data_IF_691808541665
#
_entry.id   IF_691808541665
#
_cell.length_a   1.000
_cell.length_b   1.000
_cell.length_c   1.000
_cell.angle_alpha   90.00
_cell.angle_beta   90.00
_cell.angle_gamma   90.00
#
_symmetry.space_group_name_H-M   'P 1'
#
loop_
_entity.id
_entity.type
_entity.pdbx_description
1 polymer ?
#
# COMPACT_ATOMS: atom_id res chain seq x y z
N UNK A 1 -33.18 25.10 12.46
CA UNK A 1 -33.28 23.95 12.70
C UNK A 1 -32.23 23.17 11.92
N UNK A 2 -31.63 23.73 11.19
CA UNK A 2 -30.14 23.01 10.25
C UNK A 2 -29.15 23.03 10.88
N UNK A 3 -29.03 24.06 11.76
CA UNK A 3 -27.40 23.79 13.05
C UNK A 3 -27.56 23.14 13.84
N UNK A 4 -28.76 23.12 14.71
CA UNK A 4 -28.84 22.02 15.64
C UNK A 4 -29.02 20.38 15.72
N UNK A 5 -29.05 20.17 14.33
CA UNK A 5 -28.83 18.75 13.46
C UNK A 5 -27.56 18.24 13.25
N UNK A 6 -26.75 19.58 12.99
CA UNK A 6 -25.35 19.11 12.83
C UNK A 6 -24.21 18.96 13.98
N UNK A 7 -24.87 19.67 14.94
CA UNK A 7 -24.35 19.71 16.51
C UNK A 7 -24.41 18.80 17.33
N UNK A 8 -25.85 17.89 17.24
CA UNK A 8 -26.38 16.47 17.26
C UNK A 8 -25.78 15.45 16.82
N UNK A 9 -25.09 15.51 15.17
CA UNK A 9 -24.58 14.72 14.34
C UNK A 9 -22.95 14.64 15.18
N UNK A 10 -22.28 15.69 14.93
CA UNK A 10 -21.30 15.79 15.33
C UNK A 10 -20.83 15.25 17.13
N UNK A 11 -21.77 15.59 17.99
CA UNK A 11 -21.60 15.21 19.37
C UNK A 11 -21.87 13.32 19.49
N UNK A 12 -22.37 12.97 18.52
CA UNK A 12 -22.96 11.08 18.20
C UNK A 12 -21.38 10.80 17.53
N UNK A 13 -20.49 11.37 17.00
CA UNK A 13 -19.59 10.79 16.33
C UNK A 13 -18.44 10.81 17.60
N UNK A 14 -18.24 12.12 18.39
CA UNK A 14 -16.99 12.37 19.64
C UNK A 14 -17.37 11.16 20.50
N UNK A 15 -18.78 10.70 20.80
CA UNK A 15 -19.13 9.89 21.27
C UNK A 15 -19.04 8.39 21.24
N UNK A 16 -19.01 8.08 19.90
CA UNK A 16 -18.72 6.92 18.81
C UNK A 16 -16.98 6.72 19.04
N UNK A 17 -16.17 7.87 19.06
CA UNK A 17 -14.93 8.17 18.90
C UNK A 17 -14.42 7.58 20.36
N UNK A 18 -14.70 8.40 21.14
CA UNK A 18 -14.74 7.80 23.07
C UNK A 18 -14.79 5.98 23.15
N UNK A 19 -16.18 5.73 22.77
CA UNK A 19 -16.71 4.56 23.35
C UNK A 19 -15.60 3.61 22.64
N UNK A 20 -15.04 3.95 20.96
CA UNK A 20 -14.15 3.17 20.38
C UNK A 20 -12.54 3.08 21.32
N UNK A 21 -12.40 4.51 21.87
CA UNK A 21 -11.12 4.26 22.83
C UNK A 21 -11.63 3.73 23.95
N UNK A 22 -12.26 3.70 24.55
CA UNK A 22 -12.96 2.84 25.68
C UNK A 22 -12.51 1.24 25.79
N UNK A 23 -13.55 0.93 24.62
CA UNK A 23 -13.27 -0.20 24.08
C UNK A 23 -12.00 -0.67 23.43
N UNK A 24 -11.08 0.00 22.72
CA UNK A 24 -9.67 -0.73 22.74
C UNK A 24 -8.89 -0.89 23.93
N UNK A 25 -9.11 0.41 24.93
CA UNK A 25 -8.40 0.20 26.34
C UNK A 25 -9.05 -0.98 26.82
N UNK A 26 -10.47 -1.88 26.75
CA UNK A 26 -11.02 -2.93 27.86
C UNK A 26 -10.38 -4.00 27.03
N UNK A 27 -9.85 -3.88 25.58
CA UNK A 27 -9.63 -4.98 24.85
C UNK A 27 -8.21 -5.19 25.43
N UNK A 28 -7.20 -4.10 25.59
CA UNK A 28 -6.11 -4.24 25.33
C UNK A 28 -5.51 -4.42 27.00
N UNK A 29 -6.47 -4.11 27.99
CA UNK A 29 -5.87 -4.57 29.35
C UNK A 29 -6.56 -6.03 29.76
N UNK A 30 -7.41 -6.41 29.11
CA UNK A 30 -7.93 -7.63 28.90
C UNK A 30 -6.97 -8.87 28.41
N UNK A 31 -6.05 -8.37 27.28
CA UNK A 31 -5.45 -8.99 26.74
C UNK A 31 -3.75 -9.61 27.92
N UNK A 32 -3.56 -8.24 28.47
CA UNK A 32 -2.36 -8.31 29.15
C UNK A 32 -2.75 -9.07 30.97
N UNK A 33 -4.39 -9.85 31.31
CA UNK A 33 -4.48 -10.48 32.39
C UNK A 33 -3.79 -11.59 31.97
N UNK A 34 -3.27 -12.40 31.10
CA UNK A 34 -3.08 -13.61 30.88
C UNK A 34 -1.96 -14.36 30.83
N UNK A 35 -0.63 -13.73 30.20
CA UNK A 35 0.46 -13.66 30.11
C UNK A 35 1.77 -12.86 31.23
N UNK A 36 1.59 -13.70 32.42
CA UNK A 36 3.23 -13.55 32.88
C UNK A 36 3.36 -11.68 34.02
N UNK A 37 3.34 -12.38 35.24
CA UNK A 37 3.38 -11.37 36.03
C UNK A 37 4.72 -10.37 35.91
N UNK A 38 4.49 -9.04 36.39
CA UNK A 38 5.84 -7.89 36.79
C UNK A 38 5.50 -6.84 35.44
N UNK A 39 5.26 -5.82 35.97
CA UNK A 39 4.62 -4.51 35.42
C UNK A 39 5.55 -3.80 35.86
N UNK A 40 6.83 -3.31 35.19
CA UNK A 40 7.54 -2.18 35.35
C UNK A 40 7.02 -1.37 34.84
N UNK A 41 6.71 -0.03 35.54
CA UNK A 41 5.79 1.55 35.45
C UNK A 41 6.90 2.23 34.47
N UNK A 42 6.61 2.45 32.90
CA UNK A 42 7.15 3.32 32.22
C UNK A 42 6.06 4.62 31.84
N UNK A 43 6.42 5.20 32.25
CA UNK A 43 5.29 6.36 32.16
C UNK A 43 4.31 6.85 30.83
N UNK A 44 3.54 7.55 30.62
CA UNK A 44 2.47 7.63 29.11
C UNK A 44 2.14 9.33 29.48
N UNK A 45 2.72 10.31 30.15
CA UNK A 45 2.38 11.21 30.32
C UNK A 45 2.77 12.16 29.02
N UNK A 46 4.06 11.97 28.65
CA UNK A 46 4.57 12.72 27.87
C UNK A 46 3.49 12.98 26.22
N UNK A 47 3.15 11.99 26.05
CA UNK A 47 2.23 11.50 25.03
C UNK A 47 1.02 11.85 24.60
N UNK A 48 0.54 12.04 26.13
CA UNK A 48 -1.08 12.38 25.96
C UNK A 48 -1.00 14.50 25.89
N UNK A 49 0.40 14.87 26.34
CA UNK A 49 0.07 16.41 26.60
C UNK A 49 0.56 16.49 24.80
N UNK A 50 1.07 15.54 24.09
CA UNK A 50 1.69 16.52 23.04
C UNK A 50 0.53 16.11 22.15
N UNK A 51 -0.49 15.07 22.18
CA UNK A 51 -1.49 14.72 21.10
C UNK A 51 -2.51 16.06 21.18
N UNK A 52 -2.36 16.86 22.99
CA UNK A 52 -3.47 17.87 23.16
C UNK A 52 -3.44 19.29 22.94
N UNK A 53 -2.00 19.65 22.43
CA UNK A 53 -1.71 20.82 21.67
C UNK A 53 -2.03 20.29 20.67
N UNK A 54 -1.03 19.40 20.15
CA UNK A 54 -1.77 19.11 18.20
C UNK A 54 -3.03 19.06 17.92
N UNK A 55 -3.72 19.03 17.85
CA UNK A 55 -5.43 18.62 17.30
C UNK A 55 -6.30 20.20 17.71
N UNK A 56 -6.16 20.64 18.77
CA UNK A 56 -7.15 21.79 19.21
C UNK A 56 -6.85 23.11 19.85
N UNK A 57 -6.00 24.47 19.21
CA UNK A 57 -5.65 25.11 19.54
C UNK A 57 -6.96 26.42 20.15
N UNK A 58 -8.11 25.78 20.04
CA UNK A 58 -9.15 26.72 20.10
C UNK A 58 -10.30 26.06 21.27
N UNK A 59 -9.83 25.38 22.28
CA UNK A 59 -10.32 24.77 23.59
C UNK A 59 -9.89 26.07 24.44
N UNK A 60 -9.94 26.90 25.78
CA UNK A 60 -9.95 27.26 26.30
C UNK A 60 -9.93 26.50 27.87
N UNK A 61 -8.80 26.49 28.28
CA UNK A 61 -8.51 25.71 29.52
C UNK A 61 -9.55 26.26 30.98
N UNK A 62 -10.92 26.02 30.77
CA UNK A 62 -12.19 25.89 31.46
C UNK A 62 -12.86 24.43 32.01
N UNK A 63 -12.54 24.25 33.33
CA UNK A 63 -13.03 23.25 34.17
C UNK A 63 -12.45 21.77 34.16
N UNK A 64 -11.13 21.55 34.38
CA UNK A 64 -10.92 19.98 34.27
C UNK A 64 -11.09 19.44 36.08
N UNK A 65 -12.07 20.41 36.96
CA UNK A 65 -12.61 19.84 37.96
C UNK A 65 -13.52 19.34 38.16
N UNK A 66 -14.74 18.87 36.85
CA UNK A 66 -15.59 17.79 36.79
C UNK A 66 -14.80 16.38 36.11
N UNK A 67 -13.45 16.43 35.90
CA UNK A 67 -13.12 14.65 35.29
C UNK A 67 -12.66 14.09 36.32
N UNK A 68 -12.15 15.37 37.59
CA UNK A 68 -11.40 14.50 38.58
C UNK A 68 -12.58 13.33 39.79
N UNK A 69 -13.91 12.75 39.20
CA UNK A 69 -14.43 12.53 40.16
C UNK A 69 -15.28 11.06 39.54
N UNK A 70 -15.15 10.67 38.14
CA UNK A 70 -15.37 9.34 37.66
C UNK A 70 -14.08 8.28 38.16
N UNK A 71 -12.62 8.53 38.34
CA UNK A 71 -11.88 7.67 38.74
C UNK A 71 -10.95 8.14 39.58
N UNK A 72 -11.23 7.34 40.82
CA UNK A 72 -10.54 7.47 42.49
C UNK A 72 -8.80 7.42 41.86
N UNK A 73 -8.42 8.79 41.83
CA UNK A 73 -7.00 8.25 41.83
C UNK A 73 -6.56 9.91 42.68
N UNK A 74 -5.55 9.47 43.28
CA UNK A 74 -4.93 10.74 44.61
C UNK A 74 -3.94 11.55 43.82
N UNK A 75 -4.00 13.01 44.33
CA UNK A 75 -3.56 13.78 43.37
C UNK A 75 -2.38 14.30 44.40
N UNK A 76 -1.03 13.10 44.30
CA UNK A 76 -0.13 13.19 44.48
C UNK A 76 1.62 12.58 43.72
N UNK A 77 1.46 13.45 42.69
CA UNK A 77 2.51 13.20 41.80
C UNK A 77 2.72 14.52 41.00
N UNK A 78 3.15 15.65 41.70
CA UNK A 78 3.43 16.72 40.33
C UNK A 78 4.73 17.52 41.39
N UNK A 79 5.68 16.85 41.51
CA UNK A 79 6.30 18.33 42.11
C UNK A 79 8.21 17.02 41.90
N UNK A 80 9.04 18.13 41.14
CA UNK A 80 10.54 18.47 41.38
C UNK A 80 11.21 17.99 39.15
N UNK A 81 11.40 18.70 38.83
CA UNK A 81 12.76 19.03 38.45
C UNK A 81 13.02 20.36 37.87
N UNK A 82 13.51 21.49 38.49
CA UNK A 82 14.40 22.34 38.09
C UNK A 82 15.83 22.21 38.94
N UNK A 83 16.52 22.33 38.18
CA UNK A 83 18.09 22.87 39.07
C UNK A 83 18.90 22.65 37.77
N UNK A 84 19.80 24.35 36.65
CA UNK A 84 20.86 24.04 36.20
C UNK A 84 22.29 23.96 36.49
N UNK A 85 23.24 24.20 35.88
CA UNK A 85 24.62 24.09 36.13
C UNK A 85 24.96 22.51 34.91
N UNK A 86 26.18 22.55 34.58
CA UNK A 86 26.65 23.67 33.68
C UNK A 86 28.20 22.77 33.11
N UNK A 87 28.44 23.32 31.80
CA UNK A 87 29.77 23.43 31.31
C UNK A 87 30.66 22.14 30.99
N UNK A 88 30.32 21.90 29.63
CA UNK A 88 31.56 21.13 28.69
C UNK A 88 31.35 21.34 27.06
N UNK A 89 32.27 22.15 26.45
CA UNK A 89 33.23 22.63 25.72
C UNK A 89 33.10 21.69 24.75
N UNK A 90 33.06 22.12 22.79
CA UNK A 90 33.33 21.79 21.53
C UNK A 90 32.93 20.60 21.53
N UNK A 91 32.15 20.41 20.00
CA UNK A 91 32.20 19.88 18.95
C UNK A 91 31.31 20.51 18.18
N UNK A 92 31.95 21.44 17.27
CA UNK A 92 31.08 21.42 15.87
C UNK A 92 31.22 20.61 14.87
N UNK A 93 30.98 19.65 15.00
CA UNK A 93 30.48 18.25 14.12
C UNK A 93 28.83 18.65 13.71
N UNK A 94 29.45 19.33 12.28
CA UNK A 94 28.00 19.02 11.39
C UNK A 94 26.90 17.92 11.09
N UNK A 95 26.62 17.12 12.00
CA UNK A 95 25.34 16.31 11.36
C UNK A 95 24.77 16.48 10.30
N UNK A 96 25.26 16.35 9.30
CA UNK A 96 24.29 16.57 8.09
C UNK A 96 22.85 14.94 8.62
N UNK A 97 21.91 15.62 8.97
CA UNK A 97 21.11 14.82 9.24
C UNK A 97 21.00 13.90 7.78
N UNK A 98 20.82 12.53 7.83
CA UNK A 98 20.69 11.86 6.76
C UNK A 98 19.06 12.30 6.23
N UNK A 99 19.36 13.02 5.21
CA UNK A 99 17.68 13.06 3.71
C UNK A 99 18.43 11.96 3.15
N UNK A 100 17.53 11.09 3.51
CA UNK A 100 17.08 9.95 2.59
C UNK A 100 16.45 10.42 1.33
N UNK A 101 17.02 10.71 0.29
CA UNK A 101 17.05 11.03 -0.90
C UNK A 101 17.28 9.94 -1.73
N UNK A 102 16.77 8.70 -1.14
CA UNK A 102 17.53 7.47 -2.60
C UNK A 102 17.19 7.77 -4.16
N UNK A 103 18.74 7.61 -4.79
CA UNK A 103 18.39 7.95 -6.19
C UNK A 103 18.10 6.94 -7.18
N UNK A 104 17.47 7.68 -8.17
CA UNK A 104 16.41 6.71 -9.27
C UNK A 104 16.94 5.69 -9.38
N UNK A 105 18.54 5.51 -9.40
CA UNK A 105 19.19 4.14 -9.59
C UNK A 105 18.93 2.93 -8.64
N UNK A 106 19.08 3.84 -7.54
CA UNK A 106 18.95 2.78 -5.65
C UNK A 106 17.65 2.51 -5.85
N UNK A 107 17.24 3.29 -6.20
CA UNK A 107 15.20 2.94 -5.84
C UNK A 107 15.39 1.93 -7.47
N UNK A 108 15.60 1.74 -8.42
CA UNK A 108 15.58 0.63 -9.22
C UNK A 108 16.56 -0.28 -9.25
N UNK A 109 17.40 -0.78 -8.37
CA UNK A 109 18.49 -1.68 -8.10
C UNK A 109 17.20 -2.72 -7.07
N UNK A 110 16.81 -1.62 -6.20
CA UNK A 110 16.30 -2.03 -4.81
C UNK A 110 14.65 -2.84 -5.41
N UNK A 111 13.89 -2.29 -6.34
CA UNK A 111 12.69 -3.10 -7.14
C UNK A 111 13.53 -4.08 -7.98
N UNK A 112 14.26 -4.58 -8.83
CA UNK A 112 14.73 -5.61 -9.40
C UNK A 112 15.24 -6.20 -8.35
N UNK A 113 15.81 -6.15 -7.18
CA UNK A 113 16.23 -6.96 -6.20
C UNK A 113 14.83 -7.77 -5.16
N UNK A 114 14.16 -6.89 -5.03
CA UNK A 114 12.73 -7.37 -4.85
C UNK A 114 11.96 -8.35 -5.78
N UNK A 115 11.85 -8.41 -6.87
CA UNK A 115 11.40 -9.04 -8.21
C UNK A 115 12.26 -10.59 -7.62
N UNK A 116 13.30 -10.49 -7.51
CA UNK A 116 14.11 -11.70 -8.10
C UNK A 116 14.36 -12.32 -6.71
N UNK A 117 14.20 -11.58 -5.19
CA UNK A 117 14.47 -12.14 -3.85
C UNK A 117 12.81 -13.14 -3.51
N UNK A 118 11.59 -12.27 -4.10
CA UNK A 118 10.24 -12.63 -3.31
C UNK A 118 9.72 -12.79 -4.58
N UNK A 119 9.73 -13.13 -5.69
CA UNK A 119 9.06 -13.28 -6.70
C UNK A 119 9.69 -15.08 -6.78
N UNK A 120 9.98 -15.81 -6.73
CA UNK A 120 10.50 -16.89 -6.90
C UNK A 120 8.88 -18.28 -6.17
N UNK A 121 8.30 -17.54 -5.32
CA UNK A 121 7.04 -18.28 -5.16
C UNK A 121 6.34 -19.12 -6.29
N UNK A 122 5.38 -20.04 -6.46
CA UNK A 122 4.44 -20.41 -7.27
C UNK A 122 4.13 -19.13 -7.38
N UNK A 123 2.98 -19.41 -8.98
CA UNK A 123 2.16 -18.20 -9.19
C UNK A 123 1.02 -19.35 -9.62
N UNK A 124 0.32 -19.12 -8.24
CA UNK A 124 -1.29 -19.19 -8.51
C UNK A 124 -1.74 -20.49 -8.85
N UNK A 125 -1.00 -21.83 -8.74
CA UNK A 125 -1.22 -22.89 -9.06
C UNK A 125 -0.97 -23.11 -10.57
N UNK A 126 -0.21 -22.34 -11.31
CA UNK A 126 0.74 -22.79 -12.80
C UNK A 126 1.82 -23.01 -12.22
N UNK A 127 2.62 -24.01 -13.05
CA UNK A 127 3.73 -24.51 -12.83
C UNK A 127 5.27 -23.37 -13.29
N UNK A 128 4.91 -22.18 -12.98
CA UNK A 128 6.08 -21.00 -13.32
C UNK A 128 6.21 -19.85 -11.95
N UNK A 129 7.29 -19.46 -11.89
CA UNK A 129 7.12 -18.68 -10.85
C UNK A 129 6.33 -16.93 -10.90
N UNK A 130 6.35 -16.09 -9.94
CA UNK A 130 5.34 -14.48 -10.25
C UNK A 130 6.71 -14.32 -11.41
N UNK A 131 7.61 -14.14 -10.62
CA UNK A 131 8.57 -13.74 -11.40
C UNK A 131 8.57 -13.94 -12.72
N UNK A 132 8.65 -15.18 -13.37
CA UNK A 132 8.97 -15.41 -14.51
C UNK A 132 7.45 -15.26 -15.30
N UNK A 133 6.14 -14.91 -14.88
CA UNK A 133 4.89 -14.96 -15.35
C UNK A 133 5.00 -13.11 -15.66
N UNK A 134 5.84 -12.28 -14.51
CA UNK A 134 6.34 -10.80 -14.98
C UNK A 134 7.09 -10.82 -15.96
N UNK A 135 8.30 -11.63 -16.27
CA UNK A 135 9.24 -11.44 -17.25
C UNK A 135 8.64 -11.56 -18.36
N UNK A 136 7.59 -12.86 -18.68
CA UNK A 136 7.47 -13.08 -19.93
C UNK A 136 6.28 -12.07 -20.18
N UNK A 137 5.60 -11.71 -19.45
CA UNK A 137 4.35 -10.50 -19.89
C UNK A 137 5.15 -9.46 -20.23
N UNK A 138 6.25 -8.85 -19.70
CA UNK A 138 7.22 -7.63 -19.70
C UNK A 138 8.08 -8.23 -21.49
N UNK A 139 8.56 -9.60 -21.87
CA UNK A 139 8.92 -9.80 -22.76
C UNK A 139 7.70 -9.82 -24.16
N UNK A 140 7.08 -9.95 -24.21
CA UNK A 140 5.81 -9.72 -25.14
C UNK A 140 5.36 -8.19 -25.00
N UNK A 141 5.10 -7.48 -24.44
CA UNK A 141 5.19 -6.20 -24.17
C UNK A 141 6.08 -5.39 -25.14
N UNK A 142 7.44 -5.69 -24.79
CA UNK A 142 8.18 -5.27 -25.60
C UNK A 142 8.36 -5.68 -27.11
N UNK A 143 8.31 -7.36 -27.17
CA UNK A 143 7.98 -7.97 -29.02
C UNK A 143 7.01 -6.76 -29.52
N UNK A 144 5.75 -6.49 -28.93
CA UNK A 144 4.76 -6.07 -29.42
C UNK A 144 5.19 -4.46 -29.91
N UNK A 145 5.86 -3.61 -29.65
CA UNK A 145 6.94 -2.57 -29.81
C UNK A 145 6.15 -1.34 -29.08
N UNK A 146 5.70 -2.01 -27.46
CA UNK A 146 4.88 -1.22 -26.93
C UNK A 146 6.01 -0.04 -26.46
N UNK A 147 5.80 1.28 -25.90
CA UNK A 147 6.57 2.24 -25.23
C UNK A 147 7.23 1.72 -23.89
N UNK A 148 8.26 2.31 -23.63
CA UNK A 148 9.06 2.12 -22.15
C UNK A 148 7.44 1.42 -20.85
N UNK A 149 7.04 2.43 -20.66
CA UNK A 149 6.24 3.01 -19.59
C UNK A 149 5.22 1.51 -19.84
N UNK A 150 4.96 1.25 -20.89
CA UNK A 150 3.83 0.05 -21.01
C UNK A 150 5.03 -1.27 -20.42
N UNK A 151 5.89 -1.78 -20.68
CA UNK A 151 6.59 -2.61 -20.87
C UNK A 151 7.05 -2.67 -19.19
N UNK A 152 7.12 -1.21 -18.49
CA UNK A 152 7.39 -1.34 -17.20
C UNK A 152 6.21 -1.67 -16.28
N UNK A 153 5.24 -1.50 -17.20
CA UNK A 153 3.46 -1.94 -16.35
C UNK A 153 3.28 -3.35 -16.64
N UNK A 154 3.77 -3.56 -17.46
CA UNK A 154 3.65 -4.86 -17.49
C UNK A 154 4.86 -5.94 -17.22
N UNK A 155 5.76 -5.35 -16.52
CA UNK A 155 7.12 -6.28 -15.54
C UNK A 155 6.54 -5.60 -14.40
N UNK A 156 5.59 -5.33 -13.64
CA UNK A 156 5.44 -4.64 -12.53
C UNK A 156 4.16 -5.03 -12.23
N UNK A 157 3.33 -5.56 -12.88
CA UNK A 157 1.69 -5.35 -12.79
C UNK A 157 1.48 -5.97 -11.33
N UNK A 158 2.44 -7.34 -11.33
CA UNK A 158 1.73 -8.61 -10.37
C UNK A 158 2.95 -7.97 -9.05
N UNK A 159 3.18 -6.73 -8.98
CA UNK A 159 4.41 -6.24 -7.69
C UNK A 159 3.36 -6.37 -6.57
N UNK A 160 2.35 -6.11 -6.46
CA UNK A 160 1.53 -6.19 -5.53
C UNK A 160 1.72 -8.05 -4.38
N UNK A 161 1.82 -8.55 -5.65
CA UNK A 161 1.54 -10.05 -4.94
C UNK A 161 3.15 -10.48 -4.19
N UNK A 162 4.23 -9.79 -5.07
CA UNK A 162 5.41 -9.71 -4.86
C UNK A 162 6.35 -9.34 -3.08
N UNK A 163 5.95 -8.04 -3.11
CA UNK A 163 6.60 -7.32 -2.38
C UNK A 163 6.00 -8.06 -0.83
N UNK A 164 6.78 -7.92 0.19
CA UNK A 164 6.40 -8.16 1.39
C UNK A 164 5.57 -6.95 2.32
N UNK A 165 4.26 -7.59 2.66
CA UNK A 165 3.52 -5.99 3.33
C UNK A 165 3.98 -5.44 4.52
N UNK A 166 4.96 -5.40 5.21
CA UNK A 166 5.62 -4.41 5.82
C UNK A 166 6.29 -3.43 4.79
N UNK A 167 7.19 -4.13 3.32
CA UNK A 167 7.22 -2.14 2.74
C UNK A 167 6.28 -2.05 2.16
N UNK A 168 4.71 -1.91 2.87
CA UNK A 168 4.03 -1.13 2.42
C UNK A 168 2.91 -0.94 3.71
N UNK A 169 3.84 -0.07 4.81
CA UNK A 169 2.92 -0.02 6.23
C UNK A 169 2.33 1.07 5.73
N UNK A 170 1.77 1.76 5.07
CA UNK A 170 0.82 3.10 4.57
C UNK A 170 -0.39 2.61 4.17
N UNK A 171 -0.47 1.05 3.01
CA UNK A 171 -1.69 0.41 2.70
C UNK A 171 -2.56 -0.43 3.39
N UNK A 172 -2.07 -0.45 5.08
CA UNK A 172 -2.28 -1.25 6.33
C UNK A 172 -3.79 -0.81 6.74
N UNK A 173 -5.22 -0.97 5.75
CA UNK A 173 -6.34 -0.45 6.41
C UNK A 173 -7.52 -1.34 5.72
N UNK A 174 -7.36 -2.13 4.62
CA UNK A 174 -8.87 -2.85 3.72
C UNK A 174 -8.82 -4.27 3.33
N UNK A 175 -7.77 -4.77 3.83
CA UNK A 175 -8.08 -6.11 3.18
C UNK A 175 -8.10 -7.55 3.92
N UNK A 176 -9.37 -8.72 3.44
CA UNK A 176 -9.41 -9.88 4.70
C UNK A 176 -8.88 -10.86 3.41
N UNK A 177 -8.29 -11.66 4.36
CA UNK A 177 -7.56 -12.48 3.77
C UNK A 177 -8.33 -13.25 2.93
N UNK A 178 -8.61 -14.01 2.06
CA UNK A 178 -8.66 -15.46 1.45
C UNK A 178 -7.80 -16.69 1.69
N UNK A 179 -8.32 -17.30 1.85
CA UNK A 179 -7.87 -18.47 2.09
C UNK A 179 -7.59 -19.76 1.28
N UNK A 180 -7.93 -19.21 -0.33
CA UNK A 180 -7.66 -19.98 -1.52
C UNK A 180 -6.69 -18.92 -2.36
N UNK A 181 -5.92 -20.16 -2.45
CA UNK A 181 -4.77 -19.67 -3.66
C UNK A 181 -5.11 -18.48 -5.24
N UNK A 182 -5.55 -17.57 -4.68
CA UNK A 182 -6.11 -16.63 -6.32
C UNK A 182 -5.24 -15.59 -5.88
N UNK A 183 -4.19 -15.70 -4.81
CA UNK A 183 -3.28 -14.27 -4.77
C UNK A 183 -3.82 -13.34 -4.02
N UNK A 184 -3.37 -12.68 -3.18
CA UNK A 184 -3.16 -11.37 -2.71
C UNK A 184 -4.54 -10.13 -2.63
N UNK A 185 -5.70 -10.25 -2.20
CA UNK A 185 -6.63 -9.64 -2.35
C UNK A 185 -6.09 -7.88 -2.66
N UNK A 186 -6.61 -7.21 -3.79
CA UNK A 186 -6.20 -5.83 -3.99
C UNK A 186 -5.06 -5.83 -4.49
N UNK A 187 -4.10 -6.89 -4.80
CA UNK A 187 -2.81 -6.49 -5.11
C UNK A 187 -2.17 -5.45 -6.69
N UNK A 188 -3.54 -5.49 -7.36
CA UNK A 188 -3.43 -4.29 -8.29
C UNK A 188 -3.13 -2.93 -7.92
N UNK A 189 -3.68 -2.90 -6.99
CA UNK A 189 -4.13 -1.24 -6.13
C UNK A 189 -2.96 -1.03 -4.98
N UNK A 190 -2.27 -2.47 -4.27
CA UNK A 190 -1.35 -2.19 -3.67
C UNK A 190 -0.01 -1.68 -4.83
N UNK A 191 0.10 -2.92 -5.72
CA UNK A 191 1.37 -2.58 -6.40
C UNK A 191 1.24 -0.96 -7.25
N UNK A 192 -0.12 -0.38 -7.50
CA UNK A 192 -0.01 0.84 -7.78
C UNK A 192 0.80 2.17 -6.98
N UNK A 193 -0.21 1.40 -5.67
CA UNK A 193 0.24 2.24 -4.36
C UNK A 193 2.21 2.47 -4.17
N UNK A 194 2.45 1.09 -3.99
CA UNK A 194 3.37 1.14 -3.60
C UNK A 194 4.46 1.99 -5.12
N UNK A 195 4.49 1.34 -6.52
CA UNK A 195 5.20 2.02 -7.47
C UNK A 195 4.93 3.72 -7.28
N UNK A 196 3.93 4.55 -7.44
CA UNK A 196 3.74 5.75 -7.03
C UNK A 196 4.74 6.25 -5.54
N UNK A 197 4.92 5.69 -4.55
CA UNK A 197 5.63 5.89 -3.36
C UNK A 197 6.66 5.90 -4.12
N UNK A 198 7.87 5.15 -5.35
CA UNK A 198 8.63 5.04 -5.50
C UNK A 198 9.30 6.31 -6.24
N UNK A 199 8.27 7.08 -6.72
CA UNK A 199 7.84 8.41 -7.70
C UNK A 199 7.92 7.42 -9.43
N UNK A 200 6.67 6.47 -9.26
CA UNK A 200 6.65 5.80 -11.13
C UNK A 200 5.31 6.62 -11.55
N UNK A 201 5.43 6.96 -12.93
CA UNK A 201 4.69 8.04 -13.20
C UNK A 201 2.65 7.68 -13.13
N UNK A 202 2.16 8.44 -13.33
CA UNK A 202 0.56 8.24 -13.14
C UNK A 202 0.31 6.99 -14.38
N UNK A 203 0.54 7.28 -15.20
CA UNK A 203 0.22 6.19 -16.63
C UNK A 203 1.01 4.36 -16.49
N UNK A 204 2.29 4.80 -15.89
CA UNK A 204 2.48 3.34 -15.16
C UNK A 204 1.69 2.86 -14.00
N UNK A 205 1.06 3.32 -12.93
CA UNK A 205 0.81 3.30 -11.69
C UNK A 205 -0.64 3.36 -12.06
N UNK A 206 -1.52 3.27 -12.61
CA UNK A 206 -3.27 3.29 -13.79
C UNK A 206 -2.64 2.23 -14.29
N UNK A 207 -1.84 1.98 -15.30
CA UNK A 207 -1.54 0.60 -16.39
C UNK A 207 -1.16 -0.52 -15.12
N UNK A 208 -0.62 -0.28 -14.39
CA UNK A 208 -0.64 -1.59 -12.83
C UNK A 208 -2.15 -1.74 -12.33
N UNK A 209 -2.38 -0.85 -11.85
CA UNK A 209 -3.81 -0.71 -11.61
C UNK A 209 -5.28 -1.80 -12.41
N UNK A 210 -4.61 -1.85 -13.19
CA UNK A 210 -5.69 -1.72 -14.31
C UNK A 210 -6.09 -3.56 -14.65
N UNK A 211 -5.21 -4.29 -14.53
CA UNK A 211 -4.59 -5.55 -14.88
C UNK A 211 -6.13 -6.77 -14.54
N UNK A 212 -6.59 -6.48 -13.08
CA UNK A 212 -8.10 -7.19 -12.95
C UNK A 212 -9.52 -6.28 -13.55
N UNK A 213 -9.47 -5.22 -13.68
CA UNK A 213 -10.35 -4.45 -14.45
C UNK A 213 -10.84 -4.36 -15.98
N UNK A 214 -9.45 -4.53 -16.44
CA UNK A 214 -9.12 -5.40 -18.13
C UNK A 214 -9.66 -6.46 -18.74
N UNK A 215 -9.32 -7.41 -17.60
CA UNK A 215 -9.86 -8.90 -17.07
C UNK A 215 -11.61 -8.75 -17.33
N UNK A 216 -12.15 -7.77 -16.07
CA UNK A 216 -13.70 -7.79 -16.15
C UNK A 216 -13.97 -7.25 -17.41
N UNK A 217 -13.43 -6.24 -17.71
CA UNK A 217 -13.76 -6.00 -19.34
C UNK A 217 -13.94 -6.93 -20.37
N UNK A 218 -12.63 -7.51 -20.21
CA UNK A 218 -12.47 -8.73 -21.42
C UNK A 218 -13.86 -9.52 -21.77
N UNK A 219 -14.02 -10.01 -21.12
CA UNK A 219 -14.95 -10.69 -20.19
C UNK A 219 -16.20 -10.89 -20.52
N UNK A 220 -16.39 -9.29 -20.48
CA UNK A 220 -18.05 -8.88 -20.75
C UNK A 220 -18.37 -8.40 -22.80
N UNK A 221 -17.03 -8.11 -23.26
CA UNK A 221 -17.32 -7.76 -24.48
C UNK A 221 -17.00 -9.07 -25.52
N UNK A 222 -15.73 -10.04 -24.85
CA UNK A 222 -15.62 -11.02 -25.73
C UNK A 222 -15.97 -12.41 -24.79
N UNK A 223 -17.00 -12.88 -25.43
CA UNK A 223 -17.82 -14.15 -25.25
C UNK A 223 -16.18 -15.75 -24.65
N UNK A 224 -15.53 -15.12 -26.30
CA UNK A 224 -14.33 -16.51 -26.45
C UNK A 224 -13.22 -15.89 -25.51
N UNK A 225 -13.23 -15.21 -24.94
CA UNK A 225 -12.21 -14.33 -23.94
C UNK A 225 -12.36 -15.04 -22.62
N UNK A 226 -13.53 -15.29 -21.78
CA UNK A 226 -14.15 -16.03 -20.84
C UNK A 226 -12.85 -17.26 -20.91
N UNK A 227 -13.55 -18.00 -21.88
CA UNK A 227 -13.49 -19.37 -22.10
C UNK A 227 -11.96 -19.59 -22.55
N UNK A 228 -11.12 -18.71 -22.76
CA UNK A 228 -9.59 -18.77 -22.73
C UNK A 228 -9.02 -18.36 -21.06
N UNK A 229 -9.44 -18.05 -20.09
CA UNK A 229 -9.19 -17.69 -18.86
C UNK A 229 -8.68 -19.27 -18.35
N UNK A 230 -7.40 -18.91 -17.52
CA UNK A 230 -7.02 -20.11 -16.70
C UNK A 230 -8.00 -20.60 -15.58
N UNK A 231 -7.90 -21.57 -14.86
CA UNK A 231 -8.97 -21.86 -13.43
C UNK A 231 -8.74 -21.29 -12.70
N UNK A 232 -7.61 -20.68 -12.19
CA UNK A 232 -7.31 -19.76 -11.12
C UNK A 232 -7.94 -18.27 -11.87
N UNK A 233 -8.24 -17.99 -13.05
CA UNK A 233 -8.33 -16.77 -13.55
C UNK A 233 -9.80 -16.52 -13.19
N UNK A 234 -10.34 -17.74 -13.74
CA UNK A 234 -12.11 -17.44 -13.87
C UNK A 234 -12.30 -17.96 -12.39
N UNK A 235 -11.60 -18.71 -11.53
CA UNK A 235 -12.11 -18.79 -9.89
C UNK A 235 -11.81 -17.01 -9.25
N UNK A 236 -10.98 -16.25 -9.13
CA UNK A 236 -10.73 -14.52 -8.74
C UNK A 236 -11.33 -14.16 -9.60
N UNK A 237 -11.87 -13.90 -10.82
CA UNK A 237 -12.83 -13.37 -11.70
C UNK A 237 -14.44 -13.21 -10.75
N UNK A 238 -14.86 -14.18 -10.06
CA UNK A 238 -16.23 -14.52 -9.63
C UNK A 238 -16.03 -13.79 -8.31
N UNK A 239 -14.48 -13.60 -7.43
CA UNK A 239 -14.26 -12.43 -6.57
C UNK A 239 -14.08 -11.52 -6.79
N UNK A 240 -13.92 -11.13 -8.10
CA UNK A 240 -13.34 -9.54 -8.29
C UNK A 240 -14.92 -8.94 -8.87
N UNK A 241 -15.87 -9.60 -8.89
CA UNK A 241 -17.16 -8.58 -9.19
C UNK A 241 -17.59 -9.10 -10.65
N UNK A 242 -17.18 -10.52 -10.98
CA UNK A 242 -17.37 -10.68 -12.17
C UNK A 242 -17.07 -9.65 -13.53
N UNK A 243 -17.91 -10.23 -15.15
CA UNK A 243 -17.90 -9.30 -15.89
C UNK A 243 -18.43 -7.94 -15.47
N UNK A 244 -17.64 -6.50 -16.19
CA UNK A 244 -18.46 -5.83 -16.30
C UNK A 244 -19.78 -5.10 -16.73
N UNK A 245 -20.52 -4.73 -16.18
CA UNK A 245 -21.74 -4.65 -16.70
C UNK A 245 -22.08 -2.65 -16.54
N UNK A 246 -23.43 -2.52 -17.23
CA UNK A 246 -23.67 -0.78 -17.42
C UNK A 246 -22.86 0.43 -17.50
N UNK A 247 -22.61 1.20 -16.35
CA UNK A 247 -21.28 2.09 -16.07
C UNK A 247 -20.53 1.72 -15.85
N UNK A 248 -19.62 0.61 -15.18
CA UNK A 248 -18.93 0.43 -15.31
C UNK A 248 -17.79 0.26 -16.38
N UNK A 249 -18.49 -0.66 -17.49
CA UNK A 249 -18.40 -1.11 -18.76
C UNK A 249 -18.23 0.17 -19.71
N UNK A 250 -19.07 1.12 -19.23
CA UNK A 250 -18.89 2.25 -20.59
C UNK A 250 -17.54 3.44 -19.88
N UNK A 251 -17.28 3.16 -18.56
CA UNK A 251 -16.22 4.05 -18.21
C UNK A 251 -14.91 3.59 -18.24
N UNK A 252 -14.55 2.67 -18.27
CA UNK A 252 -14.07 1.73 -19.21
C UNK A 252 -13.50 1.84 -20.58
N UNK A 253 -14.64 1.77 -21.46
CA UNK A 253 -14.67 2.09 -22.83
C UNK A 253 -14.16 3.26 -23.53
N UNK A 254 -14.60 3.85 -22.73
CA UNK A 254 -14.06 5.87 -22.20
C UNK A 254 -12.99 5.94 -22.05
N UNK A 255 -11.95 5.16 -21.36
CA UNK A 255 -10.44 5.51 -20.69
C UNK A 255 -9.28 5.72 -21.48
N UNK A 256 -9.04 6.70 -21.72
CA UNK A 256 -7.81 7.19 -22.66
C UNK A 256 -6.57 5.81 -22.65
N UNK A 257 -6.76 4.94 -21.67
CA UNK A 257 -5.60 4.09 -21.55
C UNK A 257 -6.18 2.65 -22.12
N UNK A 258 -7.84 2.77 -22.07
CA UNK A 258 -7.89 1.33 -22.44
C UNK A 258 -7.63 0.32 -23.14
N UNK A 259 -6.97 0.82 -24.37
CA UNK A 259 -6.16 0.14 -25.44
C UNK A 259 -4.57 -0.60 -24.58
N UNK A 260 -4.38 0.42 -24.03
CA UNK A 260 -2.83 -0.39 -22.96
C UNK A 260 -3.60 -0.95 -22.12
N UNK A 261 -4.40 -1.19 -20.99
CA UNK A 261 -5.08 -1.85 -19.98
C UNK A 261 -5.15 -3.16 -20.41
N UNK A 262 -5.76 -3.17 -21.69
CA UNK A 262 -6.08 -4.27 -22.29
C UNK A 262 -5.21 -5.05 -23.25
N UNK A 263 -3.96 -4.46 -23.65
CA UNK A 263 -3.18 -4.90 -24.40
C UNK A 263 -1.78 -5.78 -23.19
N UNK A 264 -2.46 -5.39 -22.09
CA UNK A 264 -1.43 -5.81 -20.61
C UNK A 264 -2.09 -7.15 -20.16
N UNK A 265 -3.37 -6.79 -20.35
CA UNK A 265 -4.46 -8.03 -20.03
C UNK A 265 -3.93 -9.37 -21.10
N UNK A 266 -3.62 -9.25 -21.94
CA UNK A 266 -3.85 -10.24 -22.48
C UNK A 266 -2.22 -10.81 -22.78
N UNK A 267 -1.12 -10.11 -22.27
CA UNK A 267 0.21 -10.41 -22.05
C UNK A 267 0.08 -11.07 -20.94
N UNK A 268 -0.35 -10.21 -19.78
CA UNK A 268 -0.78 -11.24 -18.30
C UNK A 268 -1.04 -12.84 -19.00
N UNK A 269 -2.00 -13.07 -19.50
CA UNK A 269 -2.87 -14.29 -19.44
C UNK A 269 -1.93 -15.00 -20.36
N UNK A 270 -1.59 -14.58 -21.26
CA UNK A 270 -0.19 -15.13 -22.37
C UNK A 270 1.13 -15.73 -21.76
N UNK A 271 1.35 -15.01 -20.52
CA UNK A 271 2.58 -15.02 -19.96
C UNK A 271 2.68 -16.39 -18.85
N UNK A 272 2.18 -17.66 -19.28
CA UNK A 272 1.91 -18.70 -18.46
C UNK A 272 2.86 -20.26 -18.73
N UNK A 273 3.71 -19.72 -19.95
CA UNK A 273 4.42 -20.40 -20.84
C UNK A 273 5.57 -21.11 -19.48
N UNK A 274 5.60 -22.34 -19.66
CA UNK A 274 6.55 -23.44 -19.02
C UNK A 274 8.23 -23.80 -20.00
N UNK A 275 9.19 -23.25 -19.35
CA UNK A 275 10.29 -23.82 -20.25
C UNK A 275 10.74 -23.02 -21.16
N UNK A 276 10.55 -21.84 -21.16
CA UNK A 276 11.04 -20.31 -22.01
C UNK A 276 11.98 -19.54 -21.67
N UNK A 277 12.76 -20.15 -20.34
CA UNK A 277 13.55 -19.20 -19.15
C UNK A 277 14.36 -18.76 -20.49
N UNK A 278 15.40 -19.24 -20.77
CA UNK A 278 16.16 -19.15 -21.90
C UNK A 278 16.17 -18.14 -23.04
N UNK A 279 14.65 -18.27 -23.48
CA UNK A 279 14.38 -16.91 -24.13
C UNK A 279 14.02 -15.45 -23.78
N UNK A 280 13.50 -15.65 -22.57
CA UNK A 280 12.78 -14.10 -21.65
C UNK A 280 14.24 -13.81 -21.07
N UNK A 281 13.94 -12.24 -21.74
CA UNK A 281 14.96 -11.35 -20.61
C UNK A 281 14.75 -11.54 -18.64
N UNK A 282 16.01 -11.44 -18.56
CA UNK A 282 16.12 -11.34 -16.78
C UNK A 282 15.68 -10.55 -16.28
N UNK A 283 15.23 -10.36 -15.23
CA UNK A 283 14.86 -8.88 -14.82
C UNK A 283 15.68 -7.91 -14.49
N UNK A 284 17.12 -7.94 -14.41
CA UNK A 284 18.45 -7.10 -14.12
C UNK A 284 17.80 -6.45 -15.76
N UNK A 285 17.51 -6.83 -16.91
CA UNK A 285 17.55 -6.54 -18.08
C UNK A 285 17.13 -5.49 -18.32
N UNK A 286 16.06 -4.95 -17.64
CA UNK A 286 15.14 -3.78 -17.69
C UNK A 286 15.65 -2.54 -16.47
N UNK A 287 16.73 -3.00 -15.99
CA UNK A 287 17.20 -2.17 -14.74
C UNK A 287 17.35 -0.71 -15.69
N UNK A 288 18.11 -0.67 -16.81
CA UNK A 288 18.49 0.93 -17.25
C UNK A 288 16.67 1.70 -17.82
N UNK A 289 16.29 0.52 -18.52
CA UNK A 289 14.71 1.24 -18.52
C UNK A 289 13.94 1.77 -17.44
N UNK A 290 14.10 1.01 -15.91
CA UNK A 290 13.67 1.69 -15.23
C UNK A 290 14.03 2.90 -14.43
N UNK A 291 15.71 2.83 -14.42
CA UNK A 291 16.20 3.60 -13.84
C UNK A 291 16.21 4.94 -14.52
N UNK A 292 16.02 4.93 -16.41
CA UNK A 292 15.72 5.97 -16.77
C UNK A 292 14.21 6.94 -16.96
N UNK A 293 13.42 5.60 -16.25
CA UNK A 293 11.89 6.51 -15.89
C UNK A 293 11.86 7.47 -14.36
N UNK A 294 12.39 6.46 -13.66
CA UNK A 294 12.80 7.39 -12.47
C UNK A 294 13.42 8.67 -12.69
N UNK A 295 14.20 8.60 -13.38
CA UNK A 295 15.13 9.90 -13.39
C UNK A 295 14.30 10.81 -14.10
N UNK A 296 13.26 10.34 -15.47
CA UNK A 296 12.68 11.56 -15.83
C UNK A 296 11.82 12.06 -15.15
N UNK A 297 10.82 11.43 -13.95
CA UNK A 297 10.11 11.56 -13.05
C UNK A 297 10.37 12.49 -12.33
N UNK A 298 11.92 12.44 -11.85
CA UNK A 298 12.77 13.55 -10.92
C UNK A 298 12.81 14.80 -10.98
N UNK A 299 13.21 14.95 -12.68
CA UNK A 299 13.42 15.71 -13.28
C UNK A 299 12.10 17.05 -13.89
N UNK A 300 11.25 15.88 -14.04
CA UNK A 300 9.60 16.73 -13.95
C UNK A 300 9.18 17.18 -12.88
N UNK A 301 9.52 16.95 -11.84
CA UNK A 301 8.49 17.53 -10.29
C UNK A 301 9.96 18.69 -9.55
N UNK A 302 10.63 19.06 -10.24
CA UNK A 302 11.29 20.22 -9.95
C UNK A 302 10.93 21.67 -10.97
#
# INVERSE_FOLDING_TARGET
>A
MKPLVASIRESSRLAKFILMILYWWTMVTSEKKFAHGQVGKKTLGPVLGNLYIKTLPHLAPTDLSQFSRLFKVSPTLFRSAHKPHSLIAKSNSIMESPSSSTTSSAKAESLIGALEQYGQGDYIGESISQLEHCLQAAHQARKSGARDELVIAALLHDIGQIIPLESVEEVRMNLRGSTENVGRVGHEAIGAAYLRSLGFSEPVCRLVNSHVAAKRYLTAVDRAYHGSLSSASQKSLAFQGGPFEGSELREFEQDPLRDEMVALRLWDDGAKLVGVESTTPRARSYLDMITAHLCQQTTAAE
#
